data_IF_153798582990
#
_entry.id   IF_153798582990
#
_cell.length_a   1.000
_cell.length_b   1.000
_cell.length_c   1.000
_cell.angle_alpha   90.00
_cell.angle_beta   90.00
_cell.angle_gamma   90.00
#
_symmetry.space_group_name_H-M   'P 1'
#
loop_
_entity.id
_entity.type
_entity.pdbx_description
1 polymer ?
#
# COMPACT_ATOMS: atom_id res chain seq x y z
N UNK A 1 7.10 -22.55 30.70
CA UNK A 1 6.16 -22.20 30.13
C UNK A 1 5.60 -21.52 29.01
N UNK A 2 4.68 -22.45 27.61
CA UNK A 2 5.12 -21.92 26.31
C UNK A 2 4.18 -20.82 26.12
N UNK A 3 4.26 -19.89 25.84
CA UNK A 3 3.49 -18.74 25.63
C UNK A 3 2.18 -19.28 24.73
N UNK A 4 1.75 -18.24 24.77
CA UNK A 4 -0.05 -18.53 24.36
C UNK A 4 0.44 -18.75 22.68
N UNK A 5 -0.42 -19.36 21.54
CA UNK A 5 -0.28 -19.54 20.54
C UNK A 5 -1.36 -18.89 19.88
N UNK A 6 -1.29 -18.15 19.26
CA UNK A 6 -2.29 -17.88 18.22
C UNK A 6 -2.58 -18.16 17.08
N UNK A 7 -3.39 -18.90 16.53
CA UNK A 7 -3.70 -19.07 14.85
C UNK A 7 -4.31 -18.11 14.26
N UNK A 8 -4.17 -17.68 13.24
CA UNK A 8 -4.57 -16.90 11.83
C UNK A 8 -4.16 -17.57 10.84
N UNK A 9 -5.43 -17.03 9.50
CA UNK A 9 -5.22 -17.44 8.15
C UNK A 9 -3.82 -16.99 7.81
N UNK A 10 -3.71 -15.63 8.06
CA UNK A 10 -2.66 -14.20 7.41
C UNK A 10 -2.34 -13.43 8.69
N UNK A 11 -0.72 -13.65 8.99
CA UNK A 11 -0.18 -12.57 9.63
C UNK A 11 0.55 -11.57 9.20
N UNK A 12 0.31 -10.39 9.45
CA UNK A 12 0.77 -9.43 8.43
C UNK A 12 1.77 -8.76 9.90
N UNK A 13 3.02 -8.12 8.94
CA UNK A 13 3.77 -7.82 10.01
C UNK A 13 4.46 -6.57 9.30
N UNK A 14 4.01 -5.75 10.45
CA UNK A 14 3.76 -4.18 9.98
C UNK A 14 2.63 -3.65 9.60
N UNK A 15 2.32 -2.26 10.54
CA UNK A 15 1.32 -1.38 10.39
C UNK A 15 1.34 -0.11 9.66
N UNK A 16 2.33 -0.34 8.28
CA UNK A 16 2.23 0.74 7.66
C UNK A 16 1.29 0.52 6.06
N UNK A 17 1.51 1.46 5.51
CA UNK A 17 0.09 1.52 4.26
C UNK A 17 -0.13 0.06 3.86
N UNK A 18 0.89 -0.27 3.19
CA UNK A 18 1.13 -1.80 2.60
C UNK A 18 0.59 -2.61 3.60
N UNK A 19 0.86 -2.97 4.83
CA UNK A 19 0.01 -3.95 6.03
C UNK A 19 -1.06 -3.86 5.83
N UNK A 20 -1.62 -2.31 6.17
CA UNK A 20 -2.61 -2.08 6.67
C UNK A 20 -3.72 -2.35 5.55
N UNK A 21 -3.21 -2.33 4.16
CA UNK A 21 -3.92 -2.82 3.18
C UNK A 21 -4.09 -3.75 2.71
N UNK A 22 -3.14 -4.31 2.87
CA UNK A 22 -3.05 -6.07 2.97
C UNK A 22 -3.93 -6.92 4.40
N UNK A 23 -4.13 -6.32 5.42
CA UNK A 23 -4.69 -6.53 6.27
C UNK A 23 -6.37 -6.58 6.40
N UNK A 24 -6.28 -5.06 5.60
CA UNK A 24 -8.10 -4.65 4.91
C UNK A 24 -8.49 -6.02 3.58
N UNK A 25 -7.74 -6.58 2.98
CA UNK A 25 -8.05 -7.00 1.94
C UNK A 25 -8.31 -8.62 2.58
N UNK A 26 -7.41 -9.14 3.38
CA UNK A 26 -7.47 -10.32 3.90
C UNK A 26 -8.71 -10.40 4.30
N UNK A 27 -9.14 -9.45 5.23
CA UNK A 27 -10.49 -9.12 6.03
C UNK A 27 -11.88 -9.31 4.89
N UNK A 28 -11.41 -8.57 3.82
CA UNK A 28 -12.61 -8.63 2.82
C UNK A 28 -12.95 -10.04 2.35
N UNK A 29 -11.93 -10.77 2.44
CA UNK A 29 -11.39 -12.49 1.67
C UNK A 29 -11.78 -12.82 2.58
N UNK A 30 -12.75 -12.74 4.30
CA UNK A 30 -13.15 -13.34 5.66
C UNK A 30 -12.23 -13.78 6.17
N UNK A 31 -10.78 -13.73 5.25
CA UNK A 31 -9.56 -14.80 6.43
C UNK A 31 -9.64 -14.00 7.41
N UNK A 32 -9.28 -14.51 8.66
CA UNK A 32 -9.11 -14.16 10.10
C UNK A 32 -7.58 -13.57 10.23
N UNK A 33 -6.88 -12.17 10.48
CA UNK A 33 -6.22 -12.25 9.92
C UNK A 33 -5.19 -11.25 11.72
N UNK A 34 -3.81 -11.39 11.91
CA UNK A 34 -3.60 -10.71 13.13
C UNK A 34 -2.65 -9.75 12.03
N UNK A 35 -2.00 -8.88 13.03
CA UNK A 35 -1.20 -7.26 12.61
C UNK A 35 -0.24 -7.85 13.52
N UNK A 36 0.69 -7.64 13.39
CA UNK A 36 2.05 -7.60 14.76
C UNK A 36 2.84 -6.23 13.93
N UNK A 37 3.26 -5.78 15.01
CA UNK A 37 3.81 -4.01 14.73
C UNK A 37 5.24 -4.16 15.60
N UNK A 38 6.07 -3.31 15.69
CA UNK A 38 7.16 -3.18 16.37
C UNK A 38 7.12 -1.70 17.67
N UNK A 39 5.63 -1.36 16.81
CA UNK A 39 5.49 0.13 17.82
C UNK A 39 3.92 0.64 17.83
N UNK A 40 3.32 1.19 18.50
CA UNK A 40 1.85 1.51 18.03
C UNK A 40 1.58 1.19 17.11
N UNK A 41 0.07 0.78 16.74
CA UNK A 41 -0.27 1.08 15.32
C UNK A 41 -1.05 2.14 14.63
N UNK A 42 -0.07 2.08 13.42
CA UNK A 42 -0.19 3.38 12.58
C UNK A 42 0.76 4.41 12.64
N UNK A 43 2.05 3.55 13.51
CA UNK A 43 3.28 4.58 13.76
C UNK A 43 3.91 3.70 12.78
N UNK A 44 3.95 5.16 11.74
CA UNK A 44 4.71 4.53 10.38
C UNK A 44 5.44 5.46 9.63
N UNK A 45 5.94 5.13 8.54
CA UNK A 45 6.50 6.42 7.42
C UNK A 45 5.18 6.95 7.33
N UNK A 46 3.96 6.07 6.79
CA UNK A 46 2.44 6.34 6.01
C UNK A 46 1.75 7.37 6.98
N UNK A 47 1.93 7.02 7.95
CA UNK A 47 1.10 7.93 9.31
C UNK A 47 1.63 9.08 9.71
N UNK A 48 3.09 9.49 9.22
CA UNK A 48 4.03 10.54 9.50
C UNK A 48 3.89 11.38 8.16
N UNK A 49 3.39 10.66 7.01
CA UNK A 49 3.53 11.32 5.70
C UNK A 49 2.80 12.75 5.48
N UNK A 50 3.13 13.63 4.56
CA UNK A 50 2.35 15.27 4.86
C UNK A 50 2.48 15.60 3.09
N UNK A 51 2.46 14.57 1.98
CA UNK A 51 2.43 14.35 1.20
C UNK A 51 0.85 13.52 0.78
N UNK A 52 0.65 14.01 -0.32
CA UNK A 52 -0.40 12.53 -1.08
C UNK A 52 -0.06 11.37 -1.78
N UNK A 53 -0.72 10.37 -2.28
CA UNK A 53 -0.13 9.54 -3.41
C UNK A 53 -0.38 10.02 -4.80
N UNK A 54 0.70 9.93 -5.49
CA UNK A 54 1.11 9.92 -6.79
C UNK A 54 0.11 8.90 -8.04
N UNK A 55 -1.02 9.43 -8.73
CA UNK A 55 -1.29 8.44 -9.68
C UNK A 55 -2.13 9.21 -10.48
N UNK A 56 -1.93 8.35 -11.79
CA UNK A 56 -2.34 9.04 -12.96
C UNK A 56 -4.67 9.02 -13.15
N UNK A 57 -4.79 9.62 -12.51
CA UNK A 57 -6.57 9.87 -12.07
C UNK A 57 -7.06 11.16 -12.61
N UNK A 58 -6.04 12.25 -13.18
CA UNK A 58 -6.96 13.18 -14.31
C UNK A 58 -6.94 12.98 -15.66
N UNK A 59 -8.04 13.68 -16.17
CA UNK A 59 -8.51 13.30 -17.57
C UNK A 59 -7.48 13.58 -18.36
N UNK A 60 -6.53 14.41 -18.56
CA UNK A 60 -5.76 14.53 -19.10
C UNK A 60 -4.67 14.08 -18.86
N UNK A 61 -4.08 13.13 -17.98
CA UNK A 61 -3.15 12.20 -17.02
C UNK A 61 -2.87 10.88 -18.06
N UNK A 62 -1.96 10.59 -18.13
CA UNK A 62 -1.77 8.92 -18.55
C UNK A 62 -1.02 8.41 -17.37
N UNK A 63 -0.97 6.56 -17.26
CA UNK A 63 -0.21 5.84 -16.83
C UNK A 63 0.88 6.06 -17.28
N UNK A 64 1.40 6.09 -18.44
CA UNK A 64 2.71 6.15 -19.34
C UNK A 64 3.55 7.67 -18.93
N UNK A 65 2.86 8.50 -18.74
CA UNK A 65 3.83 9.42 -18.27
C UNK A 65 3.95 9.63 -16.75
N UNK A 66 3.10 8.96 -15.96
CA UNK A 66 3.47 9.19 -14.41
C UNK A 66 4.73 8.08 -14.56
N UNK A 67 4.92 6.52 -15.82
CA UNK A 67 6.07 5.48 -15.94
C UNK A 67 7.51 6.31 -16.30
N UNK A 68 7.04 7.51 -17.17
CA UNK A 68 8.43 8.35 -17.58
C UNK A 68 8.85 9.15 -16.27
N UNK A 69 7.75 9.48 -15.55
CA UNK A 69 8.30 10.60 -14.76
C UNK A 69 8.95 9.72 -13.47
N UNK A 70 8.46 8.62 -13.30
CA UNK A 70 8.71 7.83 -12.09
C UNK A 70 10.37 7.12 -12.68
N UNK A 71 10.42 6.73 -13.62
CA UNK A 71 12.22 6.17 -14.11
C UNK A 71 12.80 7.89 -13.83
N UNK A 72 12.55 9.12 -14.32
CA UNK A 72 13.29 9.66 -14.50
C UNK A 72 13.95 10.23 -13.17
N UNK A 73 12.44 10.33 -12.05
CA UNK A 73 12.85 10.39 -10.89
C UNK A 73 13.94 9.41 -9.70
N UNK A 74 13.88 8.21 -10.32
CA UNK A 74 14.95 6.92 -10.24
C UNK A 74 16.13 7.02 -10.55
N UNK A 75 16.52 7.97 -11.32
CA UNK A 75 17.96 7.93 -12.13
C UNK A 75 18.26 6.33 -12.51
N UNK A 76 17.22 5.63 -13.12
CA UNK A 76 17.42 4.62 -13.66
C UNK A 76 18.17 3.28 -12.82
N UNK A 77 17.55 3.58 -11.45
CA UNK A 77 17.51 2.66 -10.39
C UNK A 77 16.84 1.39 -10.50
N UNK A 78 15.50 1.89 -10.65
CA UNK A 78 13.97 1.19 -10.62
C UNK A 78 13.86 0.21 -11.45
N UNK A 79 13.73 -0.94 -10.63
CA UNK A 79 12.69 -2.46 -11.70
C UNK A 79 11.92 -1.86 -12.72
N UNK A 80 11.83 -1.96 -14.07
CA UNK A 80 10.95 -1.34 -14.58
C UNK A 80 9.77 -2.05 -14.68
N UNK A 81 9.43 -3.92 -14.29
CA UNK A 81 8.10 -4.48 -14.07
C UNK A 81 7.76 -3.88 -12.97
N UNK A 82 8.37 -3.54 -11.88
CA UNK A 82 7.85 -3.16 -10.68
C UNK A 82 7.02 -1.85 -10.51
N UNK A 83 7.88 -0.57 -11.42
CA UNK A 83 7.54 0.78 -11.38
C UNK A 83 6.02 0.41 -12.40
N UNK A 84 5.68 -0.30 -13.59
CA UNK A 84 5.21 -0.51 -14.41
C UNK A 84 3.73 -0.65 -13.40
N UNK A 85 3.60 -2.30 -13.16
CA UNK A 85 2.85 -2.67 -11.40
C UNK A 85 2.18 -1.48 -10.74
N UNK A 86 3.09 -0.95 -10.61
CA UNK A 86 2.48 0.68 -9.47
C UNK A 86 1.82 1.44 -10.14
N UNK A 87 2.49 2.12 -11.17
CA UNK A 87 1.71 2.90 -12.15
C UNK A 87 0.78 2.72 -12.50
N UNK A 88 -0.17 1.25 -13.05
CA UNK A 88 -1.07 1.12 -13.92
C UNK A 88 -1.86 0.05 -12.56
N UNK A 89 -1.07 0.10 -11.11
CA UNK A 89 -2.53 -0.24 -10.21
C UNK A 89 -2.61 1.33 -9.41
N UNK A 90 -2.00 2.10 -9.71
CA UNK A 90 -2.22 3.74 -9.27
C UNK A 90 -4.02 4.56 -9.14
N UNK A 91 -4.30 4.05 -10.17
CA UNK A 91 -5.76 5.00 -10.16
C UNK A 91 -6.80 3.91 -9.65
N UNK A 92 -7.03 2.75 -10.01
CA UNK A 92 -7.37 1.92 -8.83
C UNK A 92 -7.33 1.40 -7.07
N UNK A 93 -5.96 1.65 -6.81
CA UNK A 93 -5.66 2.13 -5.92
C UNK A 93 -6.47 3.05 -5.11
N UNK A 94 -5.85 4.51 -5.94
CA UNK A 94 -6.62 5.29 -5.26
C UNK A 94 -8.34 5.40 -4.99
N UNK A 95 -9.54 4.84 -6.41
CA UNK A 95 -10.44 4.63 -5.86
C UNK A 95 -10.78 3.69 -5.07
N UNK A 96 -10.04 2.85 -4.26
CA UNK A 96 -10.27 1.83 -3.30
C UNK A 96 -10.14 2.41 -1.82
N UNK A 97 -8.78 3.08 -1.82
CA UNK A 97 -8.77 3.84 -0.33
C UNK A 97 -9.77 5.14 -0.62
N UNK A 98 -10.47 5.62 -1.53
CA UNK A 98 -11.21 7.02 -1.20
C UNK A 98 -12.50 5.93 -0.58
N UNK A 99 -12.87 4.61 -1.03
CA UNK A 99 -13.84 3.95 -0.60
C UNK A 99 -13.90 3.43 0.50
N UNK A 100 -12.69 3.17 1.28
CA UNK A 100 -12.27 3.25 2.69
C UNK A 100 -12.76 4.74 3.30
N UNK A 101 -12.51 5.94 2.81
CA UNK A 101 -13.14 7.19 3.44
C UNK A 101 -11.42 7.92 3.89
N UNK A 102 -10.71 7.31 3.06
CA UNK A 102 -9.40 7.99 2.83
C UNK A 102 -9.61 9.48 2.15
N UNK A 103 -9.64 10.38 2.58
CA UNK A 103 -9.31 11.88 1.43
C UNK A 103 -8.07 12.66 1.06
#
# INVERSE_FOLDING_TARGET
MTPPMERCDVLVVGSGGAGMSAAVAARDARASVVVVTKSALGASNTGRAQGGIQAAVAPDDSTEDHLQDTFAAGHGDADPALVRTLVEGGPDAIAWLQALGVR
#
